data_IF_471212096683
#
_entry.id   IF_471212096683
#
_cell.length_a   1.000
_cell.length_b   1.000
_cell.length_c   1.000
_cell.angle_alpha   90.00
_cell.angle_beta   90.00
_cell.angle_gamma   90.00
#
_symmetry.space_group_name_H-M   'P 1'
#
loop_
_entity.id
_entity.type
_entity.pdbx_description
1 polymer ?
#
# COMPACT_ATOMS: atom_id res chain seq x y z
N UNK A 1 -4.57 28.37 -3.75
CA UNK A 1 -4.39 27.11 -3.92
C UNK A 1 -3.53 26.19 -3.16
N UNK A 2 -2.40 27.03 -2.64
CA UNK A 2 -1.92 25.85 -1.54
C UNK A 2 -1.99 25.23 -0.47
N UNK A 3 -2.92 25.33 -0.15
CA UNK A 3 -3.55 25.39 1.17
C UNK A 3 -4.62 23.75 0.64
N UNK A 4 -4.70 23.47 -0.15
CA UNK A 4 -5.21 22.40 -1.22
C UNK A 4 -4.06 21.51 -0.90
N UNK A 5 -2.82 21.80 -1.76
CA UNK A 5 -2.23 21.02 -2.33
C UNK A 5 -1.40 20.31 -0.82
N UNK A 6 -1.06 21.18 0.48
CA UNK A 6 -0.45 20.79 1.46
C UNK A 6 -1.54 19.99 2.09
N UNK A 7 -2.53 19.68 2.21
CA UNK A 7 -3.81 18.73 2.55
C UNK A 7 -3.39 17.53 1.61
N UNK A 8 -3.37 17.52 0.74
CA UNK A 8 -3.36 16.53 -0.58
C UNK A 8 -1.90 15.59 -0.16
N UNK A 9 -0.79 16.37 0.20
CA UNK A 9 0.29 16.01 0.22
C UNK A 9 0.76 15.15 2.01
N UNK A 10 0.13 16.09 2.84
CA UNK A 10 -0.04 15.29 4.36
C UNK A 10 -0.93 13.46 4.11
N UNK A 11 -2.47 13.80 2.87
CA UNK A 11 -2.53 12.82 3.64
C UNK A 11 -1.70 11.30 2.69
N UNK A 12 -1.52 11.57 1.57
CA UNK A 12 -0.34 10.84 0.63
C UNK A 12 0.78 10.65 1.68
N UNK A 13 1.01 11.54 2.06
CA UNK A 13 2.35 10.92 3.06
C UNK A 13 2.09 10.22 4.63
N UNK A 14 1.17 9.99 5.18
CA UNK A 14 0.29 9.53 6.03
C UNK A 14 -0.21 8.10 5.67
N UNK A 15 -0.96 8.36 4.13
CA UNK A 15 -1.28 6.47 3.45
C UNK A 15 0.16 6.13 2.93
N UNK A 16 1.46 6.62 2.73
CA UNK A 16 2.56 5.93 2.56
C UNK A 16 3.41 5.09 3.68
N UNK A 17 3.03 6.64 4.87
CA UNK A 17 3.46 5.51 5.91
C UNK A 17 2.86 3.97 6.43
N UNK A 18 1.71 4.44 6.65
CA UNK A 18 0.80 3.18 6.88
C UNK A 18 0.81 2.07 5.43
N UNK A 19 1.35 2.17 4.31
CA UNK A 19 1.68 0.94 3.62
C UNK A 19 2.70 0.63 3.39
N UNK A 20 3.61 1.43 4.18
CA UNK A 20 5.21 1.01 4.47
C UNK A 20 5.43 -0.20 5.80
N UNK A 21 4.19 0.71 6.98
CA UNK A 21 3.72 -0.75 7.90
C UNK A 21 3.36 -2.07 7.17
N UNK A 22 2.32 -1.87 6.37
CA UNK A 22 1.69 -2.77 6.14
C UNK A 22 2.11 -3.74 5.01
N UNK A 23 3.32 -3.37 4.24
CA UNK A 23 4.56 -4.01 3.42
C UNK A 23 4.76 -4.78 4.35
N UNK A 24 5.83 -4.17 5.16
CA UNK A 24 6.70 -5.12 6.35
C UNK A 24 5.74 -5.69 7.00
N UNK A 25 4.72 -5.87 7.42
CA UNK A 25 4.02 -7.20 7.79
C UNK A 25 4.07 -8.44 6.59
N UNK A 26 3.63 -7.98 4.99
CA UNK A 26 3.40 -8.63 4.37
C UNK A 26 4.53 -9.54 4.80
N UNK A 27 5.76 -8.88 3.97
CA UNK A 27 7.30 -9.60 3.95
C UNK A 27 7.24 -10.76 5.34
N UNK A 28 7.41 -10.26 6.40
CA UNK A 28 7.51 -10.97 7.44
C UNK A 28 6.74 -12.38 7.46
N UNK A 29 5.70 -12.41 7.37
CA UNK A 29 5.01 -13.70 7.08
C UNK A 29 4.89 -14.26 5.82
N UNK A 30 5.23 -13.41 5.02
CA UNK A 30 5.25 -14.09 3.34
C UNK A 30 6.92 -14.87 3.65
N UNK A 31 8.07 -14.62 4.39
CA UNK A 31 9.62 -14.77 4.88
C UNK A 31 9.24 -16.33 5.62
N UNK A 32 8.10 -16.39 6.93
CA UNK A 32 7.88 -17.37 7.62
C UNK A 32 6.91 -18.89 6.43
N UNK A 33 6.63 -18.09 5.57
CA UNK A 33 5.93 -19.36 5.02
C UNK A 33 7.28 -19.67 3.78
N UNK A 34 8.10 -18.86 3.78
CA UNK A 34 9.08 -19.38 2.83
C UNK A 34 10.38 -20.06 3.23
N UNK A 35 10.92 -19.64 4.71
CA UNK A 35 11.32 -20.57 5.54
C UNK A 35 12.27 -19.69 6.07
N UNK A 36 13.66 -19.76 6.64
CA UNK A 36 14.61 -18.94 7.13
C UNK A 36 15.03 -18.35 6.27
N UNK A 37 14.99 -16.53 6.24
CA UNK A 37 15.88 -16.26 5.70
C UNK A 37 17.24 -15.58 6.17
N UNK A 38 17.73 -15.54 6.13
CA UNK A 38 19.36 -15.58 6.35
C UNK A 38 19.07 -13.85 6.64
N UNK A 39 20.51 -12.70 5.81
CA UNK A 39 20.71 -12.11 6.70
C UNK A 39 19.78 -11.17 5.69
N UNK A 40 19.38 -9.64 5.98
CA UNK A 40 18.79 -8.05 5.55
C UNK A 40 19.03 -7.88 3.99
N UNK A 41 20.48 -8.32 3.23
CA UNK A 41 20.41 -8.07 2.17
C UNK A 41 19.88 -9.80 1.14
N UNK A 42 19.79 -10.81 2.13
CA UNK A 42 19.26 -11.79 1.47
C UNK A 42 17.51 -11.79 1.17
N UNK A 43 17.29 -10.96 2.20
CA UNK A 43 15.73 -10.76 2.13
C UNK A 43 15.61 -9.64 1.36
N UNK A 44 15.88 -8.45 0.81
CA UNK A 44 16.30 -7.80 -0.03
C UNK A 44 16.55 -8.36 -1.55
N UNK A 45 17.39 -9.39 -1.56
CA UNK A 45 17.43 -10.54 -2.88
C UNK A 45 16.13 -10.78 -2.97
N UNK A 46 15.56 -11.93 -2.36
CA UNK A 46 13.86 -12.50 -2.37
C UNK A 46 12.82 -11.32 -2.52
N UNK A 47 12.88 -10.44 -1.88
CA UNK A 47 11.86 -9.42 -2.06
C UNK A 47 11.82 -8.91 -3.61
N UNK A 48 13.02 -8.47 -4.05
CA UNK A 48 13.11 -8.47 -5.31
C UNK A 48 12.97 -9.09 -6.39
N UNK A 49 13.68 -10.00 -6.25
CA UNK A 49 13.76 -11.18 -7.04
C UNK A 49 13.19 -12.41 -7.89
N UNK A 50 12.83 -12.97 -6.14
CA UNK A 50 12.33 -14.19 -6.30
C UNK A 50 10.46 -14.57 -6.34
N UNK A 51 10.24 -15.62 -6.93
CA UNK A 51 8.79 -15.18 -7.87
C UNK A 51 7.89 -15.28 -6.54
N UNK A 52 7.99 -16.12 -5.51
CA UNK A 52 7.26 -15.69 -4.68
C UNK A 52 6.65 -14.75 -4.18
N UNK A 53 7.69 -13.76 -3.60
CA UNK A 53 7.94 -12.33 -3.29
C UNK A 53 7.42 -11.81 -4.64
N UNK A 54 7.34 -11.83 -5.38
CA UNK A 54 6.79 -10.89 -6.69
C UNK A 54 5.56 -10.27 -6.64
N UNK A 55 4.49 -11.14 -6.17
CA UNK A 55 3.34 -10.58 -5.97
C UNK A 55 2.93 -9.30 -5.30
N UNK A 56 4.63 -8.93 -4.36
CA UNK A 56 4.20 -7.48 -3.12
C UNK A 56 4.70 -6.36 -4.38
N UNK A 57 5.33 -6.85 -5.23
CA UNK A 57 5.92 -5.52 -6.26
C UNK A 57 5.03 -4.92 -6.78
N UNK A 58 3.42 -5.44 -6.68
CA UNK A 58 2.53 -4.62 -6.93
C UNK A 58 2.12 -3.30 -6.22
N UNK A 59 2.30 -3.32 -5.01
CA UNK A 59 2.39 -2.46 -3.84
C UNK A 59 3.52 -1.81 -3.49
N UNK A 60 4.37 -2.27 -3.76
CA UNK A 60 5.77 -1.59 -3.64
C UNK A 60 6.10 -0.72 -5.06
N UNK A 61 5.31 -0.73 -6.23
CA UNK A 61 5.58 0.22 -7.12
C UNK A 61 4.32 1.25 -7.30
N UNK A 62 3.38 0.98 -6.89
CA UNK A 62 2.73 1.98 -6.14
C UNK A 62 2.98 2.62 -4.56
N UNK A 63 4.00 2.49 -3.92
CA UNK A 63 4.73 2.98 -2.71
C UNK A 63 5.48 4.06 -3.47
N UNK A 64 6.17 3.63 -4.64
CA UNK A 64 7.42 4.20 -5.23
C UNK A 64 7.21 5.58 -6.38
N UNK A 65 5.65 5.25 -6.90
CA UNK A 65 4.97 6.34 -7.55
C UNK A 65 4.58 6.95 -6.72
N UNK A 66 3.97 6.94 -5.15
CA UNK A 66 3.66 7.56 -4.52
C UNK A 66 4.71 8.60 -4.15
N UNK A 67 5.99 7.62 -3.59
CA UNK A 67 6.71 8.95 -3.00
C UNK A 67 7.49 9.95 -4.40
N UNK A 68 7.75 9.33 -5.45
CA UNK A 68 8.11 10.21 -6.22
C UNK A 68 7.33 11.30 -6.63
N UNK A 69 5.96 11.46 -6.62
CA UNK A 69 4.85 12.22 -6.86
C UNK A 69 4.95 13.51 -5.51
N UNK A 70 5.01 12.37 -4.40
CA UNK A 70 5.62 13.55 -3.19
C UNK A 70 6.79 14.44 -3.34
N UNK A 71 7.63 13.57 -4.10
CA UNK A 71 8.68 14.30 -4.03
C UNK A 71 9.23 15.61 -5.51
N UNK A 72 8.27 15.51 -6.19
CA UNK A 72 7.52 16.06 -7.36
C UNK A 72 7.67 17.99 -6.50
N UNK A 73 8.03 19.03 -7.78
CA UNK A 73 7.92 20.32 -7.20
C UNK A 73 6.46 20.58 -6.95
N UNK A 74 5.62 19.70 -8.36
CA UNK A 74 4.22 20.22 -9.05
C UNK A 74 3.22 20.00 -7.62
N UNK A 75 2.26 20.62 -7.32
CA UNK A 75 1.34 20.80 -6.28
C UNK A 75 0.33 19.42 -6.57
N UNK A 76 0.40 18.88 -5.62
CA UNK A 76 -0.62 17.43 -5.33
C UNK A 76 -1.84 18.04 -5.62
N UNK A 77 -2.30 17.35 -6.15
CA UNK A 77 -3.83 17.79 -6.64
C UNK A 77 -4.87 17.00 -5.62
N UNK A 78 -6.22 17.24 -5.70
CA UNK A 78 -7.15 16.47 -5.53
C UNK A 78 -7.07 14.57 -5.81
N UNK A 79 -7.38 14.63 -7.56
CA UNK A 79 -7.49 14.05 -8.58
C UNK A 79 -5.92 13.03 -8.42
N UNK A 80 -4.80 13.80 -7.88
CA UNK A 80 -3.93 12.66 -8.11
C UNK A 80 -4.18 11.50 -6.52
N UNK A 81 -4.70 12.55 -5.16
CA UNK A 81 -4.57 11.55 -4.41
C UNK A 81 -6.33 10.88 -4.15
N UNK A 82 -7.11 11.03 -4.98
CA UNK A 82 -8.15 9.86 -5.50
C UNK A 82 -7.70 9.05 -6.47
N UNK A 83 -6.43 9.12 -7.19
CA UNK A 83 -6.07 8.32 -7.95
C UNK A 83 -5.22 7.32 -7.41
N UNK A 84 -4.71 7.52 -6.35
CA UNK A 84 -3.75 6.86 -5.33
C UNK A 84 -4.51 5.64 -4.41
N UNK A 85 -5.79 6.47 -4.20
CA UNK A 85 -6.95 5.38 -3.18
C UNK A 85 -7.68 4.62 -4.23
N UNK A 86 -7.76 4.75 -5.53
CA UNK A 86 -8.37 3.83 -6.06
C UNK A 86 -7.47 2.78 -6.45
N UNK A 87 -5.93 2.82 -6.45
CA UNK A 87 -5.12 1.80 -7.00
C UNK A 87 -4.52 0.68 -5.80
N UNK A 88 -5.29 1.54 -4.51
CA UNK A 88 -4.56 1.04 -3.31
C UNK A 88 -6.12 -0.19 -3.31
N UNK A 89 -7.11 0.48 -3.42
CA UNK A 89 -8.43 0.00 -3.21
C UNK A 89 -8.43 -1.14 -4.30
N UNK A 90 -8.00 -0.99 -5.31
CA UNK A 90 -8.29 -2.16 -6.28
C UNK A 90 -7.18 -3.70 -5.93
N UNK A 91 -6.09 -3.26 -5.04
CA UNK A 91 -5.40 -4.45 -4.53
C UNK A 91 -6.10 -4.69 -2.96
N UNK A 92 -6.57 -4.22 -2.28
CA UNK A 92 -6.95 -4.23 -0.81
C UNK A 92 -8.16 -3.88 -0.73
N UNK A 93 -9.11 -3.22 -1.10
CA UNK A 93 -9.82 -2.74 -1.16
C UNK A 93 -11.18 -3.65 -1.46
N UNK A 94 -12.93 -3.44 -1.06
CA UNK A 94 -13.96 -4.52 -1.37
C UNK A 94 -14.00 -4.21 -3.07
N UNK A 95 -13.57 -3.67 -3.49
CA UNK A 95 -14.11 -3.87 -5.14
C UNK A 95 -13.56 -5.82 -5.44
N UNK A 96 -14.91 -6.05 -6.06
CA UNK A 96 -14.64 -7.17 -6.65
C UNK A 96 -14.05 -6.85 -7.96
N UNK A 97 -13.82 -5.84 -8.78
CA UNK A 97 -12.87 -5.62 -10.07
C UNK A 97 -11.60 -5.30 -9.83
N UNK A 98 -11.22 -5.68 -9.08
CA UNK A 98 -9.75 -5.22 -8.18
C UNK A 98 -8.40 -6.66 -8.56
N UNK A 99 -7.64 -6.66 -8.54
CA UNK A 99 -6.72 -7.70 -9.00
C UNK A 99 -6.88 -8.69 -7.86
N UNK A 100 -7.49 -9.71 -8.69
CA UNK A 100 -8.04 -11.05 -7.84
C UNK A 100 -7.11 -11.68 -7.83
N UNK A 101 -5.75 -11.63 -8.27
CA UNK A 101 -4.78 -12.54 -8.02
C UNK A 101 -3.72 -12.22 -6.53
N UNK A 102 -3.56 -10.93 -6.52
CA UNK A 102 -2.99 -10.34 -5.35
C UNK A 102 -4.10 -10.22 -4.01
N UNK A 103 -5.49 -10.40 -4.55
CA UNK A 103 -6.30 -9.74 -3.21
C UNK A 103 -6.72 -11.44 -2.72
N UNK A 104 -6.41 -12.80 -3.57
CA UNK A 104 -6.89 -14.13 -2.79
C UNK A 104 -5.38 -13.80 -2.13
N UNK A 105 -4.38 -14.01 -2.13
CA UNK A 105 -3.29 -14.00 -1.33
C UNK A 105 -3.05 -13.27 -0.54
N UNK A 106 -3.27 -11.99 -0.20
CA UNK A 106 -3.70 -11.01 0.54
C UNK A 106 -4.55 -11.30 1.83
N UNK A 107 -6.07 -11.86 1.16
CA UNK A 107 -6.89 -12.45 1.62
C UNK A 107 -6.08 -13.40 2.48
N UNK A 108 -5.71 -14.41 2.55
CA UNK A 108 -4.77 -15.70 2.94
C UNK A 108 -4.35 -15.44 4.23
N UNK A 109 -3.38 -14.49 3.85
CA UNK A 109 -2.60 -13.83 4.71
C UNK A 109 -3.16 -12.76 6.18
N UNK A 110 -4.29 -12.21 5.74
CA UNK A 110 -4.95 -11.80 6.31
C UNK A 110 -5.11 -12.19 7.97
N UNK A 111 -5.66 -13.91 7.84
CA UNK A 111 -6.12 -14.95 9.13
C UNK A 111 -4.84 -14.86 9.70
N UNK A 112 -3.20 -14.81 9.34
CA UNK A 112 -1.97 -15.53 10.54
C UNK A 112 -1.32 -14.63 10.71
N UNK A 113 -1.62 -13.17 10.60
CA UNK A 113 -1.08 -12.30 12.18
C UNK A 113 -2.35 -11.00 12.42
N UNK A 114 -2.06 -11.37 13.75
CA UNK A 114 -3.07 -9.84 13.61
C UNK A 114 -2.15 -8.33 13.78
N UNK A 115 -1.40 -8.57 13.67
CA UNK A 115 -0.24 -7.11 13.56
C UNK A 115 -0.75 -6.86 11.85
N UNK A 116 -0.58 -7.31 11.01
CA UNK A 116 -1.26 -7.58 9.77
C UNK A 116 -2.92 -7.20 9.72
N UNK A 117 -3.56 -7.50 10.08
CA UNK A 117 -4.76 -7.22 10.38
C UNK A 117 -5.15 -5.70 10.82
N UNK A 118 -4.40 -5.40 11.76
CA UNK A 118 -4.21 -3.61 12.34
C UNK A 118 -3.46 -3.41 11.50
N UNK A 119 -2.34 -3.18 10.47
CA UNK A 119 -2.04 -2.50 9.71
C UNK A 119 -2.95 -2.35 8.75
N UNK A 120 -3.89 -3.28 8.05
CA UNK A 120 -4.99 -3.14 6.99
C UNK A 120 -5.72 -2.21 7.24
N UNK A 121 -6.27 -1.99 8.95
CA UNK A 121 -7.11 -1.20 9.39
C UNK A 121 -6.87 0.09 9.21
N UNK A 122 -4.98 0.50 9.80
CA UNK A 122 -4.77 1.87 9.47
C UNK A 122 -4.78 2.40 8.18
N UNK A 123 -4.75 1.19 7.27
CA UNK A 123 -4.59 1.67 5.46
C UNK A 123 -5.85 2.29 5.40
N UNK A 124 -7.02 1.42 5.89
CA UNK A 124 -8.06 1.58 5.17
C UNK A 124 -8.37 2.82 5.99
N UNK A 125 -8.14 3.32 7.23
CA UNK A 125 -8.47 4.68 7.70
C UNK A 125 -7.71 5.21 7.10
N UNK A 126 -6.34 5.90 6.42
CA UNK A 126 -6.28 6.41 5.55
C UNK A 126 -6.62 6.69 4.12
N UNK A 127 -7.41 5.81 3.62
CA UNK A 127 -8.23 5.76 2.61
C UNK A 127 -9.22 6.11 2.64
N UNK A 128 -9.77 6.51 3.78
CA UNK A 128 -11.02 7.20 4.49
C UNK A 128 -10.86 8.65 4.41
N UNK A 129 -9.74 9.64 4.68
CA UNK A 129 -9.25 10.43 4.66
C UNK A 129 -8.77 11.27 3.47
N UNK A 130 -9.18 10.10 2.20
CA UNK A 130 -8.71 10.84 0.78
C UNK A 130 -10.66 11.01 0.28
N UNK A 131 -10.83 11.76 -0.03
CA UNK A 131 -12.70 11.76 -0.51
C UNK A 131 -12.62 12.13 -1.59
N UNK A 132 -13.77 10.89 -2.43
CA UNK A 132 -13.64 11.17 -3.36
C UNK A 132 -14.50 11.97 -4.07
N UNK A 133 -13.88 12.65 -5.23
CA UNK A 133 -14.86 13.97 -5.91
C UNK A 133 -16.47 13.20 -6.11
N UNK A 134 -17.59 13.42 -5.39
CA UNK A 134 -18.69 13.05 -5.57
C UNK A 134 -19.27 12.00 -4.59
N UNK A 135 -19.13 11.70 -3.32
CA UNK A 135 -19.00 10.57 -2.08
C UNK A 135 -19.70 11.81 -1.12
N UNK A 136 -21.06 11.83 -0.56
CA UNK A 136 -21.64 12.31 0.42
C UNK A 136 -21.29 11.40 1.63
N UNK A 137 -20.74 12.67 2.62
CA UNK A 137 -20.31 12.04 3.60
C UNK A 137 -20.79 11.36 4.69
#
# INVERSE_FOLDING_TARGET
MHTDDAVQRARLTALGRALRDLHKQLIHIESQYFGAVGSPLELLQLVTNHPNFAWLQKLSGLMTQMDERLDDEEPVTAEDAVTYRRAIESLIGPSEQGDLEFRAKYNAMLHDGPELVMAHGAVRKQLSEIVAIGDPA
#
